data_IF_091606578715
#
_entry.id   IF_091606578715
#
_cell.length_a   1.000
_cell.length_b   1.000
_cell.length_c   1.000
_cell.angle_alpha   90.00
_cell.angle_beta   90.00
_cell.angle_gamma   90.00
#
_symmetry.space_group_name_H-M   'P 1'
#
loop_
_entity.id
_entity.type
_entity.pdbx_description
1 polymer ?
#
# COMPACT_ATOMS: atom_id res chain seq x y z
N UNK A 1 3.59 8.81 -7.66
CA UNK A 1 4.63 8.44 -7.00
C UNK A 1 5.53 9.90 -7.29
N UNK A 2 6.40 10.24 -5.91
CA UNK A 2 7.49 11.43 -5.82
C UNK A 2 8.86 10.92 -5.04
N UNK A 3 9.52 10.96 -5.94
CA UNK A 3 11.12 10.47 -4.80
C UNK A 3 11.98 11.50 -4.25
N UNK A 4 12.40 11.50 -2.90
CA UNK A 4 13.51 12.43 -2.91
C UNK A 4 14.18 11.70 -1.88
N UNK A 5 15.85 11.41 -2.37
CA UNK A 5 16.52 11.23 -1.31
C UNK A 5 16.74 9.68 -0.55
N UNK A 6 16.33 9.05 -1.65
CA UNK A 6 15.92 7.26 -1.61
C UNK A 6 14.82 7.39 -0.85
N UNK A 7 13.89 8.18 -0.25
CA UNK A 7 12.47 8.09 -0.29
C UNK A 7 11.09 8.22 -1.38
N UNK A 8 10.48 7.32 -1.46
CA UNK A 8 9.35 7.72 -2.37
C UNK A 8 8.05 7.59 -1.33
N UNK A 9 6.91 8.35 -2.10
CA UNK A 9 5.82 8.55 -1.43
C UNK A 9 4.69 7.92 -2.40
N UNK A 10 3.97 7.15 -2.15
CA UNK A 10 3.11 6.02 -3.19
C UNK A 10 1.31 6.54 -3.12
N UNK A 11 1.04 6.44 -3.78
CA UNK A 11 -0.64 6.58 -3.56
C UNK A 11 -1.04 5.42 -4.58
N UNK A 12 -2.06 4.21 -3.87
CA UNK A 12 -2.50 3.21 -4.94
C UNK A 12 -4.48 3.35 -4.82
N UNK A 13 -4.76 2.52 -5.72
CA UNK A 13 -5.88 2.45 -5.67
C UNK A 13 -6.19 1.14 -5.62
N UNK A 14 -6.72 0.35 -4.80
CA UNK A 14 -6.98 -1.20 -4.36
C UNK A 14 -8.33 -1.66 -4.52
N UNK A 15 -8.88 -2.68 -4.99
CA UNK A 15 -9.94 -3.78 -4.85
C UNK A 15 -9.52 -5.12 -4.06
N UNK A 16 -10.25 -6.01 -3.01
CA UNK A 16 -10.10 -7.02 -2.64
C UNK A 16 -11.30 -7.63 -2.33
N UNK A 17 -10.95 -8.71 -3.10
CA UNK A 17 -12.40 -9.50 -3.07
C UNK A 17 -11.78 -10.83 -1.98
N UNK A 18 -12.84 -11.06 -1.33
CA UNK A 18 -12.36 -12.54 0.02
C UNK A 18 -13.76 -13.12 0.69
N UNK A 19 -13.31 -14.40 0.83
CA UNK A 19 -14.78 -15.44 2.06
C UNK A 19 -14.09 -15.00 3.29
N UNK A 20 -15.48 -15.00 4.23
CA UNK A 20 -14.76 -14.75 5.75
C UNK A 20 -15.00 -16.45 6.21
N UNK A 21 -14.99 -16.28 7.01
CA UNK A 21 -14.71 -17.73 7.41
C UNK A 21 -15.93 -18.74 7.94
N UNK A 22 -17.02 -18.09 7.51
CA UNK A 22 -18.15 -18.82 7.48
C UNK A 22 -18.76 -18.32 5.74
N UNK A 23 -18.40 -18.56 4.62
CA UNK A 23 -18.34 -18.63 3.69
C UNK A 23 -18.95 -17.41 2.61
N UNK A 24 -18.79 -16.13 3.78
CA UNK A 24 -19.76 -14.83 3.19
C UNK A 24 -18.93 -14.36 2.38
N UNK A 25 -19.26 -14.23 1.24
CA UNK A 25 -18.03 -12.90 0.29
C UNK A 25 -18.06 -11.67 0.91
N UNK A 26 -16.73 -11.19 1.14
CA UNK A 26 -16.43 -9.77 1.09
C UNK A 26 -15.85 -8.86 0.17
N UNK A 27 -15.88 -7.97 -0.05
CA UNK A 27 -15.23 -6.76 -1.11
C UNK A 27 -14.99 -5.80 -0.13
N UNK A 28 -13.66 -5.04 -0.52
CA UNK A 28 -13.09 -4.20 -0.22
C UNK A 28 -13.01 -3.07 -0.60
N UNK A 29 -12.75 -2.00 -0.79
CA UNK A 29 -12.26 -0.95 -1.98
C UNK A 29 -11.28 0.12 -0.93
N UNK A 30 -10.04 0.51 -1.53
CA UNK A 30 -9.55 1.79 -0.78
C UNK A 30 -8.65 2.40 -1.78
N UNK A 31 -8.50 3.66 -1.45
CA UNK A 31 -6.79 5.05 -1.60
C UNK A 31 -5.86 4.22 -0.53
N UNK A 32 -4.56 3.70 -0.63
CA UNK A 32 -3.70 3.68 -0.07
C UNK A 32 -2.13 4.76 -0.39
N UNK A 33 -1.79 4.84 1.33
CA UNK A 33 -0.41 5.52 0.46
C UNK A 33 0.47 5.24 1.85
N UNK A 34 1.54 5.03 0.85
CA UNK A 34 2.88 4.19 1.29
C UNK A 34 4.01 5.17 1.27
N UNK A 35 4.90 5.00 2.04
CA UNK A 35 5.99 5.23 2.25
C UNK A 35 6.96 4.06 1.71
N UNK A 36 8.02 3.74 0.52
CA UNK A 36 9.47 3.16 0.33
C UNK A 36 10.42 3.77 0.99
N UNK A 37 11.50 3.08 1.09
CA UNK A 37 13.29 3.45 0.97
C UNK A 37 13.86 2.38 0.50
N UNK A 38 14.01 3.24 -0.34
CA UNK A 38 15.61 2.46 -1.61
C UNK A 38 16.67 1.77 -0.57
N UNK A 39 17.18 0.61 -0.67
CA UNK A 39 18.08 0.06 0.09
C UNK A 39 19.67 -0.07 -0.50
N UNK A 40 20.31 -0.13 -0.42
CA UNK A 40 21.55 -0.34 -0.76
C UNK A 40 22.09 -1.30 -1.72
N UNK A 41 21.16 -2.28 -2.02
CA UNK A 41 21.58 -2.91 -3.19
C UNK A 41 20.28 -2.06 -4.48
N UNK A 42 19.61 -1.46 -4.16
CA UNK A 42 18.50 -0.69 -5.18
C UNK A 42 17.44 -0.84 -5.09
N UNK A 43 17.06 -2.15 -3.95
CA UNK A 43 15.43 -2.34 -4.04
C UNK A 43 14.70 -1.78 -3.25
N UNK A 44 13.71 -1.44 -3.76
CA UNK A 44 12.33 -0.59 -2.83
C UNK A 44 12.25 -1.53 -1.57
N UNK A 45 11.48 -1.31 -0.46
CA UNK A 45 11.17 -1.90 0.53
C UNK A 45 9.71 -0.67 0.92
N UNK A 46 8.95 -1.13 1.74
CA UNK A 46 7.70 -0.12 2.63
C UNK A 46 8.32 0.22 3.87
N UNK A 47 8.18 1.16 4.27
CA UNK A 47 8.16 1.60 5.91
C UNK A 47 7.39 1.92 6.30
N UNK A 48 6.63 2.13 5.30
CA UNK A 48 4.64 2.51 5.75
C UNK A 48 4.20 1.84 4.71
N UNK A 49 2.83 1.15 5.39
CA UNK A 49 1.95 1.07 4.29
C UNK A 49 0.71 1.55 4.92
N UNK A 50 -0.04 2.31 4.76
CA UNK A 50 -1.43 2.62 5.09
C UNK A 50 -2.40 2.17 3.77
N UNK A 51 -3.40 1.26 3.82
CA UNK A 51 -4.30 0.89 2.82
C UNK A 51 -5.43 1.55 2.48
N UNK A 52 -5.62 2.49 3.83
CA UNK A 52 -6.67 3.45 3.72
C UNK A 52 -6.25 4.81 3.63
N UNK A 53 -5.16 5.53 3.41
CA UNK A 53 -4.74 6.90 3.33
C UNK A 53 -4.81 7.24 4.83
N UNK A 54 -4.25 8.95 4.66
CA UNK A 54 -4.78 9.75 5.65
C UNK A 54 -5.93 10.56 5.16
N UNK A 55 -6.93 11.16 5.74
CA UNK A 55 -8.29 11.46 5.15
C UNK A 55 -7.32 13.18 5.46
#
# INVERSE_FOLDING_TARGET
MIEADGIALLRGSWNLESSASDGTSVTMKGQSIEVARKQQDGSWRFVIDHPFGAM
#
